data_IF_950511274622
#
_entry.id   IF_950511274622
#
_cell.length_a   1.000
_cell.length_b   1.000
_cell.length_c   1.000
_cell.angle_alpha   90.00
_cell.angle_beta   90.00
_cell.angle_gamma   90.00
#
_symmetry.space_group_name_H-M   'P 1'
#
loop_
_entity.id
_entity.type
_entity.pdbx_description
1 polymer ?
#
# COMPACT_ATOMS: atom_id res chain seq x y z
N UNK A 1 -29.78 1.67 10.09
CA UNK A 1 -30.22 2.45 9.32
C UNK A 1 -31.49 3.32 9.44
N UNK A 2 -32.20 4.67 8.69
CA UNK A 2 -33.32 4.38 8.84
C UNK A 2 -33.60 4.55 7.46
N UNK A 3 -35.41 4.24 7.17
CA UNK A 3 -35.73 4.50 5.85
C UNK A 3 -35.16 5.29 5.07
N UNK A 4 -35.18 6.67 5.24
CA UNK A 4 -34.26 7.32 4.07
C UNK A 4 -33.16 7.10 3.52
N UNK A 5 -32.27 6.13 4.26
CA UNK A 5 -31.08 5.68 3.96
C UNK A 5 -31.38 4.85 2.22
N UNK A 6 -32.11 3.80 2.48
CA UNK A 6 -32.77 2.74 1.48
C UNK A 6 -33.57 3.05 0.49
N UNK A 7 -33.61 5.00 0.50
CA UNK A 7 -35.06 5.13 -0.86
C UNK A 7 -34.98 4.71 -2.04
N UNK A 8 -33.29 4.72 -2.34
CA UNK A 8 -32.78 4.33 -4.03
C UNK A 8 -32.52 2.49 -4.09
N UNK A 9 -32.58 1.67 -3.16
CA UNK A 9 -32.06 0.70 -2.50
C UNK A 9 -32.05 -0.66 -3.78
N UNK A 10 -32.96 -0.16 -4.69
CA UNK A 10 -32.77 -1.08 -5.72
C UNK A 10 -32.12 -1.46 -6.90
N UNK A 11 -31.56 0.14 -7.54
CA UNK A 11 -30.52 0.24 -8.38
C UNK A 11 -29.03 0.18 -7.64
N UNK A 12 -28.81 0.73 -6.65
CA UNK A 12 -27.80 0.66 -5.70
C UNK A 12 -27.57 -0.73 -5.39
N UNK A 13 -28.41 -1.55 -4.99
CA UNK A 13 -27.94 -3.16 -4.63
C UNK A 13 -27.85 -3.71 -6.14
N UNK A 14 -28.10 -3.29 -7.30
CA UNK A 14 -28.26 -4.11 -8.94
C UNK A 14 -26.60 -3.43 -8.70
N UNK A 15 -26.20 -2.32 -9.15
CA UNK A 15 -25.19 -1.93 -9.19
C UNK A 15 -24.18 -2.39 -8.48
N UNK A 16 -24.14 -2.42 -7.27
CA UNK A 16 -22.98 -3.24 -5.93
C UNK A 16 -22.98 -4.88 -6.49
N UNK A 17 -24.12 -5.63 -6.98
CA UNK A 17 -23.97 -6.81 -7.69
C UNK A 17 -23.30 -6.86 -9.00
N UNK A 18 -23.37 -6.11 -9.84
CA UNK A 18 -22.56 -6.04 -11.13
C UNK A 18 -21.60 -5.67 -11.17
N UNK A 19 -20.99 -4.91 -10.12
CA UNK A 19 -19.52 -4.17 -9.74
C UNK A 19 -18.72 -5.72 -9.24
N UNK A 20 -19.54 -6.81 -8.28
CA UNK A 20 -18.71 -7.42 -7.57
C UNK A 20 -18.94 -8.29 -8.52
N UNK A 21 -19.71 -8.92 -9.62
CA UNK A 21 -19.85 -9.80 -10.68
C UNK A 21 -18.51 -9.75 -12.00
N UNK A 22 -18.37 -8.01 -12.15
CA UNK A 22 -17.30 -8.17 -13.11
C UNK A 22 -16.21 -7.98 -12.43
N UNK A 23 -16.13 -7.90 -10.88
CA UNK A 23 -14.34 -8.06 -10.58
C UNK A 23 -14.15 -9.41 -10.42
N UNK A 24 -15.58 -10.76 -9.89
CA UNK A 24 -15.05 -11.44 -9.77
C UNK A 24 -14.83 -12.33 -11.05
N UNK A 25 -15.27 -11.94 -12.66
CA UNK A 25 -14.98 -12.00 -13.14
C UNK A 25 -13.61 -11.82 -14.21
N UNK A 26 -13.19 -10.63 -13.58
CA UNK A 26 -11.65 -10.10 -14.13
C UNK A 26 -10.32 -11.31 -13.21
N UNK A 27 -10.68 -11.32 -11.57
CA UNK A 27 -10.09 -12.73 -11.10
C UNK A 27 -9.68 -13.97 -12.10
N UNK A 28 -10.96 -14.21 -12.30
CA UNK A 28 -11.37 -15.59 -13.13
C UNK A 28 -10.64 -15.36 -14.10
N UNK A 29 -10.78 -14.54 -14.79
CA UNK A 29 -10.05 -14.39 -15.97
C UNK A 29 -8.17 -14.12 -16.30
N UNK A 30 -7.74 -13.60 -14.64
CA UNK A 30 -6.53 -13.42 -14.33
C UNK A 30 -5.61 -15.19 -14.38
N UNK A 31 -6.62 -15.67 -13.17
CA UNK A 31 -6.03 -16.90 -12.58
C UNK A 31 -6.60 -18.05 -13.97
N UNK A 32 -7.41 -18.18 -14.86
CA UNK A 32 -7.82 -19.28 -15.97
C UNK A 32 -6.04 -18.70 -17.34
N UNK A 33 -5.86 -17.67 -17.01
CA UNK A 33 -4.56 -17.03 -18.06
C UNK A 33 -3.32 -17.94 -17.60
N UNK A 34 -3.03 -17.38 -16.42
CA UNK A 34 -1.78 -18.42 -15.73
C UNK A 34 -1.95 -19.19 -15.48
N UNK A 35 -3.10 -19.99 -15.48
CA UNK A 35 -3.20 -21.67 -15.63
C UNK A 35 -2.76 -22.20 -16.99
N UNK A 36 -3.46 -21.62 -18.32
CA UNK A 36 -3.13 -21.47 -19.23
C UNK A 36 -1.91 -21.55 -19.89
N UNK A 37 -0.93 -20.70 -19.27
CA UNK A 37 0.39 -20.97 -19.50
C UNK A 37 1.22 -21.95 -19.11
N UNK A 38 0.55 -21.83 -17.53
CA UNK A 38 1.27 -22.75 -17.01
C UNK A 38 1.48 -24.00 -17.66
N UNK A 39 -0.07 -24.55 -18.17
CA UNK A 39 0.16 -25.65 -18.99
C UNK A 39 1.02 -25.88 -20.14
N UNK A 40 0.62 -24.25 -20.99
CA UNK A 40 1.87 -24.52 -22.09
C UNK A 40 3.09 -25.01 -21.85
N UNK A 41 3.43 -23.87 -20.83
CA UNK A 41 4.72 -24.29 -20.53
C UNK A 41 5.32 -25.81 -20.10
N UNK A 42 4.19 -26.11 -19.27
CA UNK A 42 4.75 -28.00 -19.26
C UNK A 42 4.74 -28.66 -20.22
N UNK A 43 3.80 -27.87 -20.91
CA UNK A 43 3.83 -28.81 -22.33
C UNK A 43 5.05 -28.73 -23.55
N UNK A 44 5.92 -27.39 -22.88
CA UNK A 44 6.78 -27.00 -23.87
C UNK A 44 8.13 -27.96 -23.72
N UNK A 45 7.91 -27.73 -22.08
CA UNK A 45 8.85 -29.12 -21.56
C UNK A 45 9.39 -30.14 -21.99
N UNK A 46 7.57 -30.48 -22.29
CA UNK A 46 7.31 -32.36 -22.19
C UNK A 46 7.58 -32.48 -23.51
N UNK A 47 7.31 -31.35 -24.92
CA UNK A 47 7.99 -31.33 -26.33
C UNK A 47 9.58 -31.77 -26.12
N UNK A 48 9.83 -30.39 -25.32
CA UNK A 48 11.79 -30.54 -25.62
C UNK A 48 12.35 -31.70 -25.11
N UNK A 49 11.98 -32.39 -23.90
CA UNK A 49 12.13 -33.62 -23.57
C UNK A 49 12.12 -34.78 -24.53
N UNK A 50 10.89 -34.71 -25.48
CA UNK A 50 10.60 -35.94 -26.13
C UNK A 50 11.58 -35.57 -27.38
N UNK A 51 11.87 -34.28 -27.59
CA UNK A 51 12.57 -34.34 -28.90
C UNK A 51 14.33 -34.67 -28.76
N UNK A 52 14.75 -34.06 -27.14
CA UNK A 52 15.78 -34.44 -26.83
C UNK A 52 15.83 -36.28 -26.38
N UNK A 53 14.65 -36.87 -26.56
CA UNK A 53 14.84 -38.49 -26.36
C UNK A 53 15.24 -39.17 -27.93
N UNK A 54 14.33 -38.40 -28.94
CA UNK A 54 14.17 -38.30 -30.47
C UNK A 54 15.91 -38.21 -30.89
N UNK A 55 16.37 -37.24 -30.81
CA UNK A 55 17.53 -36.84 -31.19
C UNK A 55 18.56 -37.37 -30.32
N UNK A 56 18.64 -38.15 -29.38
CA UNK A 56 19.24 -39.48 -29.14
C UNK A 56 19.08 -40.58 -29.37
N UNK A 57 17.94 -41.15 -29.82
CA UNK A 57 18.23 -42.19 -31.07
C UNK A 57 18.41 -42.18 -32.31
N UNK A 58 19.01 -41.05 -32.83
CA UNK A 58 19.39 -40.75 -34.34
C UNK A 58 20.83 -41.59 -34.09
N UNK A 59 21.06 -42.64 -34.99
CA UNK A 59 22.23 -42.59 -35.25
C UNK A 59 23.79 -42.23 -35.67
N UNK A 60 24.72 -41.86 -35.20
CA UNK A 60 25.68 -41.40 -35.39
C UNK A 60 26.53 -41.33 -36.54
N UNK A 61 25.69 -42.05 -37.44
CA UNK A 61 26.16 -41.62 -39.23
C UNK A 61 24.92 -41.29 -40.29
N UNK A 62 24.66 -40.34 -40.16
CA UNK A 62 24.46 -39.97 -41.41
C UNK A 62 24.07 -38.52 -42.17
N UNK A 63 25.35 -38.24 -42.93
CA UNK A 63 24.95 -36.74 -43.36
C UNK A 63 25.57 -35.66 -43.41
N UNK A 64 26.26 -34.64 -44.05
CA UNK A 64 26.62 -33.98 -43.42
C UNK A 64 25.64 -32.14 -43.86
N UNK A 65 24.12 -32.57 -43.97
CA UNK A 65 23.20 -31.58 -44.91
C UNK A 65 22.39 -31.39 -43.45
N UNK A 66 22.98 -31.94 -42.24
CA UNK A 66 21.73 -31.65 -40.88
C UNK A 66 22.31 -31.11 -39.83
N UNK A 67 23.14 -31.27 -39.61
CA UNK A 67 23.98 -30.05 -38.89
C UNK A 67 24.19 -28.48 -39.20
N UNK A 68 24.02 -28.16 -39.97
CA UNK A 68 23.43 -26.81 -40.52
C UNK A 68 22.70 -25.88 -40.12
N UNK A 69 21.46 -26.48 -39.19
CA UNK A 69 20.53 -25.94 -38.37
C UNK A 69 20.47 -26.32 -37.39
N UNK A 70 20.84 -26.89 -36.52
CA UNK A 70 21.15 -27.17 -35.16
C UNK A 70 21.84 -25.95 -34.11
N UNK A 71 22.01 -25.29 -34.79
CA UNK A 71 23.23 -23.76 -34.15
C UNK A 71 22.36 -22.82 -34.30
N UNK A 72 20.94 -22.75 -34.16
CA UNK A 72 19.89 -21.56 -34.00
C UNK A 72 18.71 -22.05 -33.19
N UNK A 73 19.23 -22.11 -31.96
CA UNK A 73 18.63 -22.10 -31.01
C UNK A 73 19.43 -21.71 -29.46
N UNK A 74 18.97 -20.94 -28.74
CA UNK A 74 19.11 -20.40 -27.45
C UNK A 74 19.70 -21.45 -26.16
N UNK A 75 20.87 -21.58 -26.08
CA UNK A 75 21.80 -22.22 -24.90
C UNK A 75 20.82 -22.66 -23.47
N UNK A 76 20.42 -23.66 -22.81
CA UNK A 76 19.68 -23.43 -21.38
C UNK A 76 20.84 -24.32 -20.54
N UNK A 77 20.74 -23.21 -19.57
CA UNK A 77 22.03 -23.24 -18.19
C UNK A 77 21.19 -24.49 -17.42
N UNK A 78 22.41 -25.13 -17.50
CA UNK A 78 22.55 -26.70 -15.77
C UNK A 78 22.46 -26.21 -14.88
N UNK A 79 21.46 -26.68 -14.36
CA UNK A 79 21.23 -27.22 -13.16
C UNK A 79 21.88 -27.96 -12.21
N UNK A 80 22.72 -27.46 -11.04
CA UNK A 80 23.58 -28.47 -10.27
C UNK A 80 23.02 -29.04 -9.05
N UNK A 81 23.12 -30.00 -8.55
CA UNK A 81 21.98 -30.85 -7.19
C UNK A 81 22.53 -30.63 -6.01
N UNK A 82 21.61 -30.60 -4.96
CA UNK A 82 21.51 -31.24 -3.39
C UNK A 82 22.85 -31.74 -3.07
N UNK A 83 22.91 -31.33 -1.55
CA UNK A 83 22.99 -32.67 -0.69
C UNK A 83 22.59 -32.67 0.49
N UNK A 84 22.01 -33.53 0.87
CA UNK A 84 21.46 -34.14 2.49
C UNK A 84 22.49 -33.90 3.37
N UNK A 85 21.99 -33.11 4.50
CA UNK A 85 22.10 -33.90 5.72
C UNK A 85 22.97 -34.35 6.71
N UNK A 86 23.63 -33.66 7.81
CA UNK A 86 23.80 -33.76 9.06
C UNK A 86 24.94 -32.85 9.46
N UNK A 87 24.01 -32.59 10.94
CA UNK A 87 25.13 -31.65 12.21
C UNK A 87 24.14 -30.86 13.19
N UNK A 88 23.94 -31.43 14.10
CA UNK A 88 23.09 -30.71 15.15
C UNK A 88 24.36 -29.92 16.01
N UNK A 89 23.71 -29.05 16.99
CA UNK A 89 24.66 -27.74 17.20
C UNK A 89 25.53 -27.92 18.59
N UNK A 90 26.42 -26.97 18.27
CA UNK A 90 27.51 -26.75 19.51
C UNK A 90 27.72 -25.23 19.88
N UNK A 91 27.61 -24.87 20.60
CA UNK A 91 27.72 -23.94 21.25
C UNK A 91 28.89 -23.00 22.12
N UNK A 92 29.01 -21.49 21.49
CA UNK A 92 29.97 -20.74 22.17
C UNK A 92 31.76 -20.77 21.93
N UNK A 93 31.92 -19.59 21.84
CA UNK A 93 32.81 -18.62 21.71
C UNK A 93 32.88 -17.43 21.34
N UNK A 94 33.80 -16.58 22.35
CA UNK A 94 33.52 -14.99 22.31
C UNK A 94 35.03 -14.84 21.86
N UNK A 95 35.63 -13.47 21.09
CA UNK A 95 36.38 -12.70 20.72
C UNK A 95 37.20 -13.03 19.81
N UNK A 96 38.07 -12.47 19.27
CA UNK A 96 38.67 -10.93 19.07
C UNK A 96 38.84 -9.80 18.08
N UNK A 97 38.84 -8.58 18.12
CA UNK A 97 39.08 -7.99 16.69
C UNK A 97 40.64 -8.37 15.71
N UNK A 98 40.33 -8.62 14.26
CA UNK A 98 41.30 -9.02 13.38
C UNK A 98 41.81 -7.88 12.85
N UNK A 99 43.41 -7.22 12.88
CA UNK A 99 44.13 -6.24 11.71
C UNK A 99 44.03 -6.73 10.35
N UNK A 100 44.17 -6.12 9.50
CA UNK A 100 44.09 -5.58 8.19
C UNK A 100 45.62 -7.04 7.70
N UNK A 101 45.49 -7.70 7.03
CA UNK A 101 46.51 -8.43 6.03
C UNK A 101 45.89 -9.20 5.06
N UNK A 102 46.33 -9.36 3.72
CA UNK A 102 45.97 -9.08 2.21
C UNK A 102 45.56 -10.16 1.71
N UNK A 103 45.15 -9.82 0.17
CA UNK A 103 45.46 -10.84 -1.07
C UNK A 103 45.02 -12.18 -1.19
N UNK A 104 44.03 -12.16 -1.98
CA UNK A 104 43.71 -13.60 -2.92
C UNK A 104 42.84 -14.09 -2.81
N UNK A 105 41.22 -13.26 -3.18
CA UNK A 105 39.39 -14.03 -3.29
C UNK A 105 38.82 -12.67 -4.03
N UNK A 106 39.22 -11.81 -4.32
CA UNK A 106 38.71 -10.48 -4.56
C UNK A 106 36.98 -11.12 -4.59
N UNK A 107 36.43 -11.58 -5.40
CA UNK A 107 35.14 -11.91 -5.91
C UNK A 107 34.20 -12.41 -4.75
N UNK A 108 34.67 -13.88 -4.42
CA UNK A 108 34.15 -14.23 -3.13
C UNK A 108 34.03 -13.58 -1.63
N UNK A 109 35.42 -12.97 -1.38
CA UNK A 109 35.70 -11.94 0.02
C UNK A 109 34.53 -10.85 -0.12
N UNK A 110 34.67 -10.20 -1.45
CA UNK A 110 33.39 -9.05 -1.95
C UNK A 110 31.96 -9.38 -1.12
N UNK A 111 31.70 -10.76 -1.83
CA UNK A 111 30.48 -10.85 -1.49
C UNK A 111 29.71 -11.30 0.15
N UNK A 112 31.00 -11.82 0.40
CA UNK A 112 30.85 -11.90 1.95
C UNK A 112 30.71 -10.83 2.44
N UNK A 113 31.71 -10.59 2.65
CA UNK A 113 31.40 -8.79 3.10
C UNK A 113 30.35 -8.16 2.74
N UNK A 114 29.87 -7.96 1.75
CA UNK A 114 29.16 -7.28 1.34
C UNK A 114 27.45 -7.87 1.90
N UNK A 115 27.38 -9.79 2.04
CA UNK A 115 26.24 -9.90 3.02
C UNK A 115 26.05 -9.62 4.33
N UNK A 116 27.86 -8.97 4.87
CA UNK A 116 27.71 -8.73 6.44
C UNK A 116 27.79 -7.40 6.48
N UNK A 117 28.09 -6.51 5.56
CA UNK A 117 27.81 -5.12 5.78
C UNK A 117 25.96 -4.96 5.76
N UNK A 118 25.30 -5.54 4.64
CA UNK A 118 24.03 -5.34 4.58
C UNK A 118 23.19 -6.31 5.53
N UNK A 119 23.38 -7.16 5.79
CA UNK A 119 23.02 -7.23 7.54
C UNK A 119 23.39 -6.62 8.89
N UNK A 120 24.33 -5.89 8.93
CA UNK A 120 24.41 -4.85 9.50
C UNK A 120 23.55 -3.65 9.52
N UNK A 121 23.90 -3.40 8.43
CA UNK A 121 22.55 -1.83 7.79
C UNK A 121 21.50 -2.25 8.33
N UNK A 122 20.73 -3.64 8.10
CA UNK A 122 19.80 -3.82 8.14
C UNK A 122 19.29 -3.94 9.71
N UNK A 123 20.63 -4.37 10.60
CA UNK A 123 20.19 -4.42 12.01
C UNK A 123 19.86 -2.92 12.49
N UNK A 124 20.93 -2.10 12.11
CA UNK A 124 21.01 -0.65 12.87
C UNK A 124 19.96 0.07 12.01
N UNK A 125 19.01 -0.32 11.02
CA UNK A 125 18.01 0.16 10.23
C UNK A 125 17.07 0.06 11.17
N UNK A 126 16.54 -0.91 11.40
CA UNK A 126 15.42 -1.63 12.53
C UNK A 126 15.63 -0.63 14.02
N UNK A 127 16.66 -0.67 14.68
CA UNK A 127 16.99 0.10 15.70
C UNK A 127 16.59 1.49 15.41
N UNK A 128 16.76 1.87 14.56
CA UNK A 128 16.88 3.41 13.91
C UNK A 128 15.21 3.78 14.15
N UNK A 129 14.69 2.76 13.22
CA UNK A 129 12.95 2.46 12.89
C UNK A 129 12.28 2.74 14.38
N UNK A 130 12.85 1.87 15.32
CA UNK A 130 12.59 1.61 16.80
C UNK A 130 12.52 2.42 17.45
N UNK A 131 13.87 3.06 17.57
CA UNK A 131 13.92 4.88 18.14
C UNK A 131 13.06 5.78 18.11
N UNK A 132 12.91 5.77 15.81
CA UNK A 132 11.76 6.79 15.18
C UNK A 132 10.29 6.95 15.89
N UNK A 133 9.94 5.62 15.81
CA UNK A 133 8.69 5.18 16.49
C UNK A 133 8.47 5.74 18.38
N UNK A 134 9.75 5.51 18.63
CA UNK A 134 9.99 5.86 20.60
C UNK A 134 9.65 7.19 20.50
N UNK A 135 10.37 8.37 19.97
CA UNK A 135 10.36 9.66 20.07
C UNK A 135 8.72 10.10 19.52
N UNK A 136 8.68 9.57 18.38
CA UNK A 136 7.31 10.16 17.67
C UNK A 136 6.18 9.77 19.00
N UNK A 137 6.17 8.68 19.76
CA UNK A 137 5.50 8.08 20.86
C UNK A 137 5.43 9.27 21.92
N UNK A 138 6.43 9.53 21.94
CA UNK A 138 7.00 10.69 22.96
C UNK A 138 6.14 12.63 22.73
N UNK A 139 5.84 12.72 21.51
CA UNK A 139 5.98 13.64 20.96
C UNK A 139 7.06 14.79 20.77
N UNK A 140 8.15 13.94 20.23
CA UNK A 140 9.55 14.32 20.46
C UNK A 140 10.20 14.48 18.98
N UNK A 141 8.84 15.09 18.15
CA UNK A 141 9.02 14.93 16.48
C UNK A 141 10.02 15.36 15.68
N UNK A 142 10.54 16.26 16.12
CA UNK A 142 12.13 16.93 15.18
C UNK A 142 12.97 15.93 15.60
N UNK A 143 13.17 15.63 16.75
CA UNK A 143 14.34 14.49 17.00
C UNK A 143 13.80 13.21 16.41
N UNK A 144 12.38 12.71 16.17
CA UNK A 144 12.36 11.48 15.90
C UNK A 144 12.50 11.32 14.04
N UNK A 145 12.55 12.81 13.30
CA UNK A 145 13.12 12.25 11.55
C UNK A 145 14.70 12.13 11.94
N UNK A 146 15.24 12.25 12.56
CA UNK A 146 16.92 12.08 12.56
C UNK A 146 17.25 10.53 12.53
N UNK A 147 16.43 9.76 13.51
CA UNK A 147 16.78 8.25 13.24
C UNK A 147 15.51 7.81 11.77
N UNK A 148 14.65 7.95 11.37
CA UNK A 148 14.10 7.62 10.49
C UNK A 148 14.15 8.07 9.48
N UNK A 149 15.06 9.21 9.59
CA UNK A 149 15.57 9.45 7.86
C UNK A 149 17.33 8.67 7.54
N UNK A 150 17.83 8.45 9.11
CA UNK A 150 19.12 7.38 9.00
C UNK A 150 18.44 6.37 8.41
N UNK A 151 17.68 5.62 8.96
CA UNK A 151 17.01 4.16 8.81
C UNK A 151 16.62 4.41 7.27
N UNK A 152 16.26 5.12 6.52
CA UNK A 152 15.70 5.15 5.26
C UNK A 152 17.42 5.45 4.47
N UNK A 153 18.06 5.98 4.86
CA UNK A 153 19.26 5.96 4.29
C UNK A 153 19.74 4.61 4.20
N UNK A 154 20.06 4.09 5.08
CA UNK A 154 20.79 2.74 5.35
C UNK A 154 19.71 1.28 4.78
N UNK A 155 18.46 1.34 4.54
CA UNK A 155 17.41 1.05 3.31
C UNK A 155 17.74 1.10 2.11
N UNK A 156 18.40 2.52 1.82
CA UNK A 156 18.23 2.54 0.20
C UNK A 156 20.22 2.43 -0.03
N UNK A 157 20.61 2.07 0.99
CA UNK A 157 21.97 0.91 0.40
C UNK A 157 21.85 -0.29 0.78
N UNK A 158 21.43 -1.14 1.38
CA UNK A 158 20.60 -2.15 1.10
C UNK A 158 20.17 -2.66 -0.34
N UNK A 159 19.15 -1.81 -0.33
CA UNK A 159 17.80 -2.03 -1.52
C UNK A 159 18.92 -1.90 -2.81
N UNK A 160 19.76 -0.64 -3.21
CA UNK A 160 20.98 -1.00 -4.21
C UNK A 160 21.59 -1.87 -4.17
N UNK A 161 22.13 -2.59 -3.00
CA UNK A 161 23.04 -3.86 -3.49
C UNK A 161 21.91 -5.04 -3.47
N UNK A 162 21.09 -5.33 -2.97
CA UNK A 162 19.74 -6.38 -3.36
C UNK A 162 18.58 -5.75 -3.58
N UNK A 163 17.95 -5.92 -4.61
CA UNK A 163 16.65 -5.48 -4.85
C UNK A 163 15.62 -6.55 -4.60
N UNK A 164 15.93 -7.55 -3.47
CA UNK A 164 14.77 -8.51 -3.28
C UNK A 164 13.79 -8.03 -2.70
N UNK A 165 12.82 -9.02 -2.44
CA UNK A 165 11.30 -8.13 -1.89
C UNK A 165 11.19 -8.02 -0.18
N UNK A 166 12.04 -8.75 0.45
CA UNK A 166 12.30 -8.26 1.70
C UNK A 166 13.09 -6.33 2.05
N UNK A 167 14.17 -6.20 0.87
CA UNK A 167 14.72 -5.23 1.43
C UNK A 167 13.88 -3.81 0.66
N UNK A 168 13.05 -4.39 -0.58
CA UNK A 168 11.60 -3.30 -1.15
C UNK A 168 11.48 -2.87 0.18
N UNK A 169 10.27 -4.07 0.73
CA UNK A 169 9.49 -3.79 1.78
C UNK A 169 9.73 -3.34 3.03
N UNK A 170 10.74 -3.37 3.59
CA UNK A 170 11.76 -2.79 4.71
C UNK A 170 12.19 -1.55 4.35
N UNK A 171 12.53 -0.98 2.93
CA UNK A 171 12.95 0.32 2.59
C UNK A 171 11.22 0.90 2.60
N UNK A 172 10.04 0.54 1.97
CA UNK A 172 8.85 1.32 1.49
C UNK A 172 7.93 1.25 3.57
N UNK A 173 8.32 0.38 4.46
CA UNK A 173 8.20 -0.07 5.82
C UNK A 173 8.84 1.22 6.59
N UNK A 174 10.15 1.65 6.23
CA UNK A 174 11.07 3.19 6.78
C UNK A 174 10.32 4.42 6.17
N UNK A 175 10.34 4.17 5.30
CA UNK A 175 9.76 5.21 4.30
C UNK A 175 8.14 5.58 5.18
N UNK A 176 7.01 5.10 5.30
CA UNK A 176 6.14 4.83 6.00
C UNK A 176 5.95 5.29 7.51
N UNK A 177 6.82 5.02 8.13
CA UNK A 177 7.17 5.36 9.50
C UNK A 177 8.07 7.08 9.47
N UNK A 178 8.73 7.41 8.75
CA UNK A 178 9.11 8.46 8.44
C UNK A 178 7.66 9.61 8.19
N UNK A 179 7.20 8.80 7.20
CA UNK A 179 5.96 9.46 6.42
C UNK A 179 4.98 9.98 7.55
N UNK A 180 5.02 9.14 8.70
CA UNK A 180 3.78 9.38 9.49
C UNK A 180 4.73 10.66 10.67
N UNK A 181 5.70 10.49 10.77
CA UNK A 181 6.84 11.83 11.51
C UNK A 181 6.43 12.50 11.03
N UNK A 182 6.99 13.14 9.54
CA UNK A 182 6.92 14.17 8.71
C UNK A 182 5.08 14.56 9.55
N UNK A 183 3.95 14.06 8.71
CA UNK A 183 2.47 14.24 8.87
C UNK A 183 2.54 14.64 10.58
N UNK A 184 2.96 14.52 11.65
CA UNK A 184 2.73 14.65 12.59
C UNK A 184 3.44 16.29 12.91
N UNK A 185 4.79 16.15 12.58
CA UNK A 185 4.97 17.98 12.33
C UNK A 185 4.85 18.82 11.13
N UNK A 186 4.13 18.46 10.66
CA UNK A 186 3.02 19.49 9.67
C UNK A 186 1.98 20.29 10.02
N UNK A 187 1.74 19.46 11.52
CA UNK A 187 0.54 19.79 12.44
C UNK A 187 0.81 21.03 13.66
N UNK A 188 2.28 20.97 13.44
CA UNK A 188 2.84 21.82 14.55
C UNK A 188 3.74 23.11 14.22
N UNK A 189 4.14 23.27 13.17
CA UNK A 189 4.93 24.21 12.77
C UNK A 189 4.47 25.00 11.28
N UNK A 190 3.91 26.11 11.30
CA UNK A 190 3.47 27.43 10.99
C UNK A 190 4.77 27.89 9.46
N UNK A 191 5.65 27.98 9.84
CA UNK A 191 6.50 28.51 8.78
C UNK A 191 7.51 27.60 8.28
N UNK A 192 7.49 26.64 8.49
CA UNK A 192 8.19 25.27 7.48
C UNK A 192 7.62 23.87 6.89
N UNK A 193 6.34 24.74 6.92
CA UNK A 193 5.18 23.68 6.55
C UNK A 193 5.50 23.07 5.11
N UNK A 194 5.85 24.08 4.55
CA UNK A 194 5.70 23.58 2.45
C UNK A 194 7.05 22.64 2.28
N UNK A 195 8.02 22.78 3.03
CA UNK A 195 9.32 21.76 2.77
C UNK A 195 9.01 20.40 3.44
N UNK A 196 8.21 20.56 4.86
CA UNK A 196 7.65 19.05 5.46
C UNK A 196 6.88 18.51 4.53
N UNK A 197 5.87 19.54 3.99
CA UNK A 197 4.88 19.12 3.13
C UNK A 197 5.08 18.36 1.88
N UNK A 198 6.24 18.85 1.20
CA UNK A 198 6.88 18.22 -0.02
C UNK A 198 7.53 17.00 -0.18
N UNK A 199 8.44 17.11 1.38
CA UNK A 199 9.19 16.01 1.73
C UNK A 199 8.16 14.97 1.80
N UNK A 200 6.97 15.15 2.53
CA UNK A 200 5.84 14.09 3.10
C UNK A 200 4.92 13.32 1.52
N UNK A 201 4.89 14.40 0.51
CA UNK A 201 4.25 13.74 -0.54
C UNK A 201 5.35 12.76 -1.33
N UNK A 202 6.58 13.21 -1.53
CA UNK A 202 7.94 12.31 -2.03
C UNK A 202 7.79 10.64 -1.82
N UNK A 203 7.84 11.11 0.11
CA UNK A 203 8.31 9.14 0.74
C UNK A 203 7.22 9.16 0.41
N UNK A 204 5.91 9.40 0.35
CA UNK A 204 4.47 8.95 0.27
C UNK A 204 4.25 8.07 -0.71
N UNK A 205 4.82 8.59 -2.10
CA UNK A 205 5.02 8.34 -3.37
C UNK A 205 6.22 7.15 -3.58
N UNK A 206 7.68 7.50 -2.96
CA UNK A 206 8.11 6.40 -3.05
C UNK A 206 7.98 4.79 -2.39
N UNK A 207 7.01 5.12 -1.40
CA UNK A 207 6.95 4.50 -0.56
C UNK A 207 6.00 3.10 -0.64
N UNK A 208 4.64 3.77 -2.01
CA UNK A 208 3.61 3.09 -2.94
C UNK A 208 4.27 2.25 -4.01
N UNK A 209 5.22 2.90 -4.37
CA UNK A 209 5.69 2.57 -5.70
C UNK A 209 6.24 1.12 -4.97
N UNK A 210 7.61 1.15 -3.96
CA UNK A 210 8.12 0.06 -3.59
C UNK A 210 6.98 -0.87 -3.23
N UNK A 211 6.40 -0.71 -2.26
CA UNK A 211 5.15 -1.58 -2.19
C UNK A 211 4.65 -2.76 -3.09
N UNK A 212 4.49 -2.14 -4.20
CA UNK A 212 3.98 -1.97 -5.36
C UNK A 212 4.52 -2.96 -6.47
N UNK A 213 6.00 -2.41 -6.05
CA UNK A 213 6.93 -4.03 -6.44
C UNK A 213 6.87 -4.98 -5.81
N UNK A 214 7.12 -4.64 -4.39
CA UNK A 214 6.80 -5.39 -3.23
C UNK A 214 5.83 -6.62 -3.52
N UNK A 215 4.71 -6.38 -3.50
CA UNK A 215 3.04 -6.85 -3.83
C UNK A 215 3.44 -7.74 -5.00
N UNK A 216 4.45 -7.49 -6.18
CA UNK A 216 4.24 -8.46 -7.39
C UNK A 216 4.22 -9.40 -6.66
N UNK A 217 5.74 -9.49 -6.04
CA UNK A 217 6.49 -10.65 -5.69
C UNK A 217 5.84 -11.64 -4.46
N UNK A 218 5.65 -10.82 -3.19
CA UNK A 218 4.64 -10.93 -2.10
C UNK A 218 3.73 -10.20 -2.00
N UNK A 219 2.39 -11.35 -2.38
CA UNK A 219 1.15 -10.83 -1.58
C UNK A 219 0.96 -10.56 -0.50
N UNK A 220 1.51 -10.90 0.71
CA UNK A 220 1.42 -10.62 2.22
C UNK A 220 1.64 -9.41 1.86
N UNK A 221 2.29 -8.32 0.97
CA UNK A 221 2.65 -6.94 1.29
C UNK A 221 1.29 -6.09 1.14
N UNK A 222 0.43 -6.80 0.29
CA UNK A 222 -1.06 -6.35 0.42
C UNK A 222 -2.06 -5.24 1.20
N UNK A 223 -1.39 -5.94 3.04
CA UNK A 223 -1.77 -5.20 3.58
C UNK A 223 -0.98 -3.41 3.79
N UNK A 224 0.00 -3.71 3.78
CA UNK A 224 1.11 -2.47 3.71
C UNK A 224 0.76 -1.75 2.34
N UNK A 225 0.57 -1.98 1.19
CA UNK A 225 0.28 -1.35 0.11
C UNK A 225 -0.96 -0.57 0.09
N UNK A 226 -2.03 -1.46 0.37
CA UNK A 226 -3.56 -0.23 0.87
C UNK A 226 -3.14 0.77 1.37
N UNK A 227 -2.73 0.25 2.99
CA UNK A 227 -2.39 1.19 3.77
C UNK A 227 -1.36 2.84 3.12
N UNK A 228 -0.70 2.00 2.21
CA UNK A 228 0.45 3.42 2.06
C UNK A 228 -0.84 3.90 0.62
N UNK A 229 -1.18 3.71 0.00
CA UNK A 229 -2.32 4.04 -1.05
C UNK A 229 -2.94 5.23 0.02
N UNK A 230 -4.08 4.36 0.93
CA UNK A 230 -4.48 5.42 1.62
C UNK A 230 -3.65 6.89 2.16
N UNK A 231 -2.60 6.26 2.75
CA UNK A 231 -1.88 7.87 2.96
C UNK A 231 -1.63 8.89 2.16
N UNK A 232 -0.99 8.11 0.64
CA UNK A 232 -0.34 8.64 -0.34
C UNK A 232 -2.21 9.84 -0.58
N UNK A 233 -3.21 8.88 -0.68
CA UNK A 233 -5.17 9.65 -1.70
C UNK A 233 -5.16 11.02 -0.67
N UNK A 234 -4.86 10.43 0.72
CA UNK A 234 -5.33 11.96 2.22
C UNK A 234 -4.33 12.64 1.55
N UNK A 235 -3.11 12.69 1.52
CA UNK A 235 -1.96 13.98 1.51
C UNK A 235 -2.36 14.10 0.27
N UNK A 236 -2.67 13.54 -0.84
CA UNK A 236 -2.74 14.37 -1.95
C UNK A 236 -4.18 15.42 -2.29
N UNK A 237 -5.30 14.99 -1.43
CA UNK A 237 -6.38 15.47 -1.48
C UNK A 237 -6.12 16.49 -0.40
N UNK A 238 -5.29 16.88 0.28
CA UNK A 238 -5.00 18.08 1.21
C UNK A 238 -4.68 19.36 0.35
N UNK A 239 -5.67 20.20 0.63
CA UNK A 239 -4.85 22.04 0.02
C UNK A 239 -3.77 22.30 0.12
N UNK A 240 -2.51 22.77 -0.89
CA UNK A 240 -1.55 23.13 -0.42
C UNK A 240 -1.57 24.64 0.19
N UNK A 241 -1.33 25.04 1.22
CA UNK A 241 -1.16 26.16 1.79
C UNK A 241 -0.03 27.16 1.36
N UNK A 242 -0.36 27.61 0.01
CA UNK A 242 0.65 28.40 -0.63
C UNK A 242 0.69 29.94 -0.24
N UNK A 243 2.01 30.40 0.44
CA UNK A 243 1.69 32.01 0.71
C UNK A 243 1.98 32.46 0.00
N UNK A 244 0.98 33.71 -0.86
CA UNK A 244 1.30 34.57 -1.77
C UNK A 244 2.35 35.75 -1.83
N UNK A 245 3.48 35.52 -0.89
CA UNK A 245 4.74 36.18 -0.93
C UNK A 245 6.19 36.36 -2.09
N UNK A 246 5.54 35.88 -3.37
CA UNK A 246 6.14 35.92 -4.50
C UNK A 246 5.74 37.11 -5.29
N UNK A 247 6.64 37.80 -6.33
CA UNK A 247 6.22 38.95 -7.44
C UNK A 247 5.88 38.15 -8.38
N UNK A 248 5.30 37.07 -8.55
CA UNK A 248 4.37 36.63 -9.94
C UNK A 248 3.06 37.44 -9.99
N UNK A 249 2.60 37.89 -11.04
CA UNK A 249 1.49 38.24 -11.24
C UNK A 249 0.02 37.45 -10.63
N UNK A 250 -0.48 38.14 -9.80
CA UNK A 250 -1.82 37.16 -8.86
C UNK A 250 -2.42 36.03 -9.80
N UNK A 251 -2.65 36.53 -11.26
CA UNK A 251 -2.87 35.41 -12.47
C UNK A 251 -2.33 34.47 -12.72
N UNK A 252 -1.12 34.59 -12.91
CA UNK A 252 -0.27 33.52 -13.20
C UNK A 252 -0.14 32.28 -11.90
N UNK A 253 0.19 33.32 -10.41
CA UNK A 253 -0.23 32.19 -8.83
C UNK A 253 -1.27 30.95 -8.93
N UNK A 254 -2.87 31.86 -9.49
CA UNK A 254 -3.99 31.31 -9.45
C UNK A 254 -4.12 30.32 -10.67
N UNK A 255 -3.72 30.73 -11.79
CA UNK A 255 -3.71 29.25 -12.69
C UNK A 255 -3.07 28.58 -12.61
N UNK A 256 -1.55 28.47 -12.12
CA UNK A 256 -0.47 27.28 -11.43
C UNK A 256 -1.33 26.60 -10.09
N UNK A 257 -1.81 27.72 -9.25
CA UNK A 257 -2.52 26.87 -8.13
C UNK A 257 -3.69 25.57 -8.76
N UNK A 258 -4.13 26.24 -9.54
CA UNK A 258 -5.67 25.41 -9.93
C UNK A 258 -5.20 24.53 -10.80
N UNK A 259 -3.87 24.09 -11.71
CA UNK A 259 -3.40 23.18 -12.56
C UNK A 259 -2.87 21.87 -11.29
N UNK A 260 -2.05 22.41 -10.55
CA UNK A 260 -1.12 21.84 -9.60
C UNK A 260 -2.70 21.10 -8.38
N UNK A 261 -3.52 21.75 -8.24
CA UNK A 261 -5.04 21.25 -7.23
C UNK A 261 -5.63 20.36 -8.26
N UNK A 262 -5.72 20.38 -8.92
CA UNK A 262 -6.53 19.39 -10.43
C UNK A 262 -5.52 17.90 -10.69
N UNK A 263 -3.81 18.40 -10.48
CA UNK A 263 -2.86 17.14 -10.73
C UNK A 263 -2.83 16.30 -9.51
N UNK A 264 -2.81 17.11 -8.74
CA UNK A 264 -2.99 16.23 -7.23
C UNK A 264 -4.24 15.60 -7.26
N UNK A 265 -5.45 16.05 -7.08
CA UNK A 265 -6.78 15.78 -7.24
C UNK A 265 -6.80 14.27 -7.93
N UNK A 266 -6.36 14.50 -9.11
CA UNK A 266 -6.48 13.05 -10.17
C UNK A 266 -5.09 12.02 -9.42
N UNK A 267 -4.55 12.31 -8.58
CA UNK A 267 -3.83 11.50 -8.43
C UNK A 267 -3.85 10.82 -7.22
N UNK A 268 -4.64 12.04 -6.24
CA UNK A 268 -5.22 11.29 -5.20
C UNK A 268 -6.50 10.72 -5.80
N UNK A 269 -7.15 10.58 -6.66
CA UNK A 269 -8.32 9.77 -6.71
C UNK A 269 -8.04 8.34 -7.28
N UNK A 270 -7.10 8.24 -8.13
CA UNK A 270 -6.44 6.88 -8.20
C UNK A 270 -5.65 5.74 -6.91
N UNK A 271 -4.90 6.99 -6.46
CA UNK A 271 -4.36 6.13 -5.14
C UNK A 271 -5.73 6.12 -4.36
N UNK A 272 -6.52 6.76 -3.67
CA UNK A 272 -7.93 5.98 -2.85
C UNK A 272 -8.65 5.29 -4.01
N UNK A 273 -8.79 4.72 -5.45
CA UNK A 273 -9.63 3.95 -5.91
C UNK A 273 -8.73 2.49 -5.70
N UNK A 274 -7.42 2.37 -5.66
CA UNK A 274 -6.79 1.18 -5.66
C UNK A 274 -6.29 0.94 -4.28
N UNK A 275 -6.31 1.68 -2.98
CA UNK A 275 -6.75 1.76 -1.96
C UNK A 275 -7.80 0.73 -1.09
N UNK A 276 -8.88 1.59 -1.93
CA UNK A 276 -10.35 0.53 -1.93
C UNK A 276 -10.57 -0.56 -2.39
N UNK A 277 -10.02 -0.91 -3.31
CA UNK A 277 -9.65 -2.28 -4.53
C UNK A 277 -8.87 -2.71 -3.00
N UNK A 278 -7.50 -2.92 -2.58
CA UNK A 278 -7.30 -3.47 -1.77
C UNK A 278 -7.70 -3.90 -0.58
N UNK A 279 -8.30 -2.54 0.04
CA UNK A 279 -9.01 -3.04 1.03
C UNK A 279 -10.30 -3.60 1.26
N UNK A 280 -11.31 -3.50 0.03
CA UNK A 280 -12.54 -4.63 -0.26
C UNK A 280 -12.15 -5.76 -0.10
N UNK A 281 -10.73 -6.80 -0.87
CA UNK A 281 -10.32 -8.18 -0.80
C UNK A 281 -9.66 -8.51 0.44
N UNK A 282 -9.58 -7.33 1.20
CA UNK A 282 -8.94 -7.78 2.66
C UNK A 282 -10.46 -7.63 3.36
N UNK A 283 -11.10 -7.24 3.54
CA UNK A 283 -12.71 -7.40 4.05
C UNK A 283 -13.20 -8.53 3.79
N UNK A 284 -13.09 -9.39 2.45
CA UNK A 284 -13.71 -10.07 1.97
C UNK A 284 -12.71 -11.34 2.95
N UNK A 285 -11.53 -11.46 2.69
CA UNK A 285 -11.14 -12.04 3.60
C UNK A 285 -11.00 -12.41 4.82
N UNK A 286 -11.12 -11.09 6.13
CA UNK A 286 -11.46 -10.78 6.99
C UNK A 286 -12.15 -9.85 7.52
N UNK A 287 -13.58 -10.20 7.23
CA UNK A 287 -14.23 -8.90 7.69
C UNK A 287 -14.27 -8.10 9.00
N UNK A 288 -13.94 -9.17 10.14
CA UNK A 288 -14.22 -8.24 11.06
C UNK A 288 -12.77 -7.22 11.68
N UNK A 289 -11.71 -7.96 10.70
CA UNK A 289 -10.15 -7.18 10.42
C UNK A 289 -10.59 -5.92 10.20
N UNK A 290 -10.61 -6.16 8.79
CA UNK A 290 -10.95 -5.21 7.81
C UNK A 290 -12.01 -4.19 7.44
N UNK A 291 -12.98 -4.50 7.62
CA UNK A 291 -14.15 -3.69 7.73
C UNK A 291 -14.38 -2.29 8.17
N UNK A 292 -13.46 -1.82 9.48
CA UNK A 292 -13.63 -0.87 9.58
C UNK A 292 -12.34 0.08 8.56
N UNK A 293 -11.30 -0.50 8.19
CA UNK A 293 -10.61 0.16 6.96
C UNK A 293 -11.11 0.29 6.08
N UNK A 294 -11.75 -0.57 5.46
CA UNK A 294 -12.18 -0.20 3.99
C UNK A 294 -13.35 1.07 4.60
N UNK A 295 -14.09 1.13 5.53
CA UNK A 295 -14.61 1.93 5.87
C UNK A 295 -14.28 3.72 5.77
N UNK A 296 -13.10 3.71 5.91
CA UNK A 296 -12.04 4.97 6.08
C UNK A 296 -11.59 5.03 4.87
N UNK A 297 -11.34 3.87 3.91
CA UNK A 297 -10.75 3.96 2.79
C UNK A 297 -11.98 4.79 2.21
N UNK A 298 -13.31 4.34 1.82
CA UNK A 298 -14.41 4.88 1.22
C UNK A 298 -14.88 6.00 1.48
N UNK A 299 -14.61 6.17 2.66
CA UNK A 299 -14.86 7.72 3.23
C UNK A 299 -14.35 8.75 2.33
N UNK A 300 -12.72 8.35 2.68
CA UNK A 300 -11.89 9.35 2.23
C UNK A 300 -11.81 9.36 0.74
N UNK A 301 -11.88 8.20 -0.28
CA UNK A 301 -12.94 8.28 -1.69
C UNK A 301 -13.66 8.92 -2.25
N UNK A 302 -14.91 9.13 -1.13
CA UNK A 302 -16.21 10.22 -1.10
C UNK A 302 -15.58 11.15 -0.89
N UNK A 303 -14.65 12.01 -0.09
CA UNK A 303 -14.56 13.16 -0.36
C UNK A 303 -13.51 13.71 -1.40
N UNK A 304 -12.56 12.78 -1.88
CA UNK A 304 -11.92 13.14 -3.21
C UNK A 304 -13.13 13.31 -4.49
N UNK A 305 -14.08 12.17 -4.47
CA UNK A 305 -14.72 12.48 -5.52
C UNK A 305 -16.04 13.11 -5.77
N UNK A 306 -16.18 14.02 -4.40
CA UNK A 306 -16.69 15.62 -4.17
C UNK A 306 -16.14 16.34 -4.74
N UNK A 307 -14.68 16.44 -3.99
CA UNK A 307 -13.83 17.79 -4.31
C UNK A 307 -13.31 17.51 -5.99
N UNK A 308 -13.65 16.11 -6.89
CA UNK A 308 -13.80 16.33 -8.33
C UNK A 308 -15.02 16.44 -9.02
N UNK A 309 -16.08 17.14 -8.39
CA UNK A 309 -17.67 17.21 -8.68
C UNK A 309 -18.03 15.92 -9.33
N UNK A 310 -18.23 14.89 -8.67
CA UNK A 310 -18.27 13.39 -9.38
C UNK A 310 -19.84 13.12 -7.59
N UNK A 311 -20.41 14.29 -7.88
CA UNK A 311 -21.45 13.95 -6.26
C UNK A 311 -22.21 12.92 -6.53
N UNK A 312 -22.29 12.37 -7.24
CA UNK A 312 -23.83 11.04 -7.45
C UNK A 312 -22.51 9.90 -6.80
N UNK A 313 -21.59 9.59 -7.22
CA UNK A 313 -20.79 8.61 -7.61
C UNK A 313 -20.50 8.57 -6.03
N UNK A 314 -19.76 9.76 -5.06
CA UNK A 314 -19.60 10.09 -3.95
C UNK A 314 -20.71 9.84 -3.21
N UNK A 315 -21.79 10.11 -3.26
CA UNK A 315 -22.54 9.80 -2.48
C UNK A 315 -22.91 8.47 -2.69
N UNK A 316 -23.14 7.51 -3.62
CA UNK A 316 -22.77 5.96 -3.32
C UNK A 316 -22.03 5.35 -2.44
N UNK A 317 -20.72 5.91 -2.68
CA UNK A 317 -19.39 5.51 -2.12
C UNK A 317 -19.71 6.18 -0.26
N UNK A 318 -20.18 6.96 -0.17
CA UNK A 318 -20.34 7.27 1.33
C UNK A 318 -21.18 6.67 1.52
N UNK A 319 -22.59 6.09 1.31
CA UNK A 319 -23.51 4.94 1.18
C UNK A 319 -22.70 3.75 2.00
N UNK A 320 -21.84 3.08 0.80
CA UNK A 320 -20.80 1.85 1.78
C UNK A 320 -20.11 2.14 2.79
N UNK A 321 -19.51 3.01 3.38
CA UNK A 321 -19.34 3.92 3.99
C UNK A 321 -19.91 3.76 5.49
N UNK A 322 -21.13 4.00 5.03
CA UNK A 322 -21.65 4.05 6.34
C UNK A 322 -22.88 2.99 6.97
N UNK A 323 -22.87 1.70 5.73
CA UNK A 323 -23.27 0.66 5.65
C UNK A 323 -22.24 -0.48 6.96
N UNK A 324 -20.61 0.45 6.34
CA UNK A 324 -19.65 -0.87 6.74
C UNK A 324 -19.70 -0.09 7.95
N UNK A 325 -19.48 1.11 8.65
CA UNK A 325 -19.10 1.46 10.34
C UNK A 325 -20.36 1.23 10.55
N UNK A 326 -21.77 1.66 10.57
CA UNK A 326 -22.78 0.67 10.88
C UNK A 326 -22.30 -0.66 11.86
N UNK A 327 -22.23 -1.68 10.55
CA UNK A 327 -22.12 -3.32 10.80
C UNK A 327 -20.86 -3.01 12.26
N UNK A 328 -20.02 -1.94 12.49
CA UNK A 328 -18.95 -2.15 13.91
C UNK A 328 -19.30 -1.36 14.67
N UNK A 329 -20.46 -0.90 14.84
CA UNK A 329 -21.69 -0.08 16.11
C UNK A 329 -21.62 -1.11 17.16
N UNK A 330 -21.07 -2.29 17.48
CA UNK A 330 -21.00 -2.99 18.60
C UNK A 330 -22.08 -2.25 19.94
N UNK A 331 -22.73 -2.92 20.59
CA UNK A 331 -23.70 -3.07 21.37
C UNK A 331 -23.10 -2.47 22.78
N UNK A 332 -22.04 -3.27 22.99
CA UNK A 332 -20.82 -2.91 24.26
C UNK A 332 -20.58 -1.34 24.60
N UNK A 333 -20.89 -0.80 25.76
CA UNK A 333 -21.19 0.93 25.51
C UNK A 333 -19.14 1.40 25.73
N UNK A 334 -18.68 0.31 26.49
CA UNK A 334 -17.44 0.79 26.98
C UNK A 334 -15.80 0.26 26.23
N UNK A 335 -15.95 0.44 24.80
CA UNK A 335 -14.66 -0.01 24.81
C UNK A 335 -13.86 1.36 23.57
N UNK A 336 -12.96 1.67 23.60
CA UNK A 336 -12.17 2.59 22.64
C UNK A 336 -12.03 2.69 21.46
N UNK A 337 -12.31 1.09 21.08
CA UNK A 337 -12.93 1.00 20.06
C UNK A 337 -14.39 1.66 19.02
N UNK A 338 -14.85 0.84 19.54
CA UNK A 338 -16.75 1.62 19.62
C UNK A 338 -16.43 3.03 19.87
N UNK A 339 -15.88 4.34 20.40
CA UNK A 339 -15.48 5.75 20.18
C UNK A 339 -14.62 5.58 18.71
N UNK A 340 -13.87 4.83 18.04
CA UNK A 340 -13.46 5.11 16.99
C UNK A 340 -14.47 4.86 15.88
N UNK A 341 -15.17 3.92 16.10
CA UNK A 341 -16.35 3.27 15.32
C UNK A 341 -17.32 4.53 15.16
N UNK A 342 -17.73 4.66 16.22
CA UNK A 342 -19.08 5.78 16.28
C UNK A 342 -18.28 7.37 15.71
N UNK A 343 -16.98 7.92 15.72
CA UNK A 343 -16.09 8.80 15.03
C UNK A 343 -16.47 8.63 13.68
N UNK A 344 -16.46 7.62 12.98
CA UNK A 344 -16.20 7.47 11.60
C UNK A 344 -17.63 7.39 11.15
N UNK A 345 -18.43 6.59 11.77
CA UNK A 345 -19.81 6.58 11.45
C UNK A 345 -20.39 8.24 11.18
N UNK A 346 -20.15 9.01 12.51
CA UNK A 346 -20.62 10.09 12.29
C UNK A 346 -20.29 10.85 11.16
N UNK A 347 -19.10 10.68 10.89
CA UNK A 347 -18.21 11.43 9.72
C UNK A 347 -18.51 10.79 7.98
N UNK A 348 -19.18 9.29 8.11
CA UNK A 348 -19.45 8.86 7.03
C UNK A 348 -21.37 9.59 6.81
N UNK A 349 -21.88 9.46 7.76
CA UNK A 349 -23.08 10.15 7.78
C UNK A 349 -23.06 11.70 7.25
N UNK A 350 -22.59 12.25 7.84
CA UNK A 350 -22.04 14.07 7.80
C UNK A 350 -21.87 13.90 6.15
N UNK A 351 -20.81 13.14 5.32
CA UNK A 351 -20.10 13.01 4.18
C UNK A 351 -21.91 12.99 3.43
N UNK A 352 -22.59 11.93 3.35
CA UNK A 352 -23.52 11.44 2.53
C UNK A 352 -24.27 12.49 2.77
N UNK A 353 -24.59 13.16 4.49
CA UNK A 353 -25.43 14.44 4.34
C UNK A 353 -24.88 15.67 3.25
N UNK A 354 -24.10 16.25 2.88
CA UNK A 354 -23.09 17.11 1.98
C UNK A 354 -23.30 16.57 1.03
N UNK A 355 -23.44 15.52 0.34
CA UNK A 355 -23.16 14.68 -0.90
C UNK A 355 -24.90 14.80 -1.13
N UNK A 356 -26.15 14.39 -1.01
CA UNK A 356 -27.49 14.96 -0.95
C UNK A 356 -27.60 16.28 -0.85
N UNK A 357 -26.94 16.56 -0.02
CA UNK A 357 -27.32 18.89 -0.59
C UNK A 357 -27.12 19.27 -1.73
N UNK A 358 -25.59 18.62 -1.82
CA UNK A 358 -25.28 19.01 -3.17
C UNK A 358 -25.86 18.50 -4.35
N UNK A 359 -26.80 17.49 -4.61
CA UNK A 359 -27.83 17.04 -5.33
C UNK A 359 -29.15 17.25 -5.01
N UNK A 360 -28.90 18.48 -3.85
CA UNK A 360 -30.95 18.94 -4.70
C UNK A 360 -31.47 18.38 -3.14
N UNK A 361 -31.42 17.10 -2.45
CA UNK A 361 -31.99 16.18 -1.42
C UNK A 361 -32.13 16.90 -0.35
N UNK A 362 -32.23 18.27 -0.21
CA UNK A 362 -32.73 18.67 1.36
C UNK A 362 -32.74 17.91 2.41
N UNK A 363 -33.94 17.35 2.42
CA UNK A 363 -34.93 16.68 3.13
C UNK A 363 -34.13 15.39 3.76
N UNK A 364 -33.40 14.55 2.91
CA UNK A 364 -32.77 13.61 2.89
C UNK A 364 -31.50 13.74 3.75
N UNK A 365 -30.91 14.67 3.68
CA UNK A 365 -29.67 15.45 3.95
C UNK A 365 -29.82 16.00 5.24
N UNK A 366 -30.56 16.51 5.70
CA UNK A 366 -31.07 17.07 7.07
C UNK A 366 -31.56 15.67 7.89
N UNK A 367 -32.08 14.61 7.50
CA UNK A 367 -32.06 13.19 7.89
C UNK A 367 -31.16 12.79 8.48
N UNK A 368 -30.50 12.53 7.36
CA UNK A 368 -28.75 11.76 7.48
C UNK A 368 -27.94 12.67 8.56
N UNK A 369 -27.57 14.00 9.04
CA UNK A 369 -27.13 15.31 9.43
C UNK A 369 -27.70 14.86 11.39
N UNK A 370 -29.27 14.94 11.04
CA UNK A 370 -29.80 14.49 12.07
C UNK A 370 -29.29 13.20 13.05
N UNK A 371 -29.20 11.88 11.75
CA UNK A 371 -28.66 10.45 12.41
C UNK A 371 -27.03 10.40 12.85
N UNK A 372 -26.72 11.62 11.74
CA UNK A 372 -24.82 11.67 12.64
C UNK A 372 -25.08 11.82 14.07
N UNK A 373 -25.81 13.57 13.96
CA UNK A 373 -25.67 13.55 15.21
C UNK A 373 -26.42 12.96 16.38
N UNK A 374 -27.32 12.18 16.30
CA UNK A 374 -28.07 11.07 17.70
C UNK A 374 -26.87 9.96 17.45
N UNK A 375 -26.03 9.48 16.63
CA UNK A 375 -25.01 8.49 16.93
C UNK A 375 -24.12 9.07 17.87
N UNK A 376 -23.45 10.64 17.64
CA UNK A 376 -22.18 10.96 18.86
C UNK A 376 -23.34 10.86 20.32
N UNK A 377 -24.69 11.34 20.39
CA UNK A 377 -25.64 11.02 21.51
C UNK A 377 -25.85 9.96 22.37
N UNK A 378 -26.14 8.94 21.75
CA UNK A 378 -26.22 7.60 22.51
C UNK A 378 -24.92 7.11 23.34
N UNK A 379 -25.32 6.80 24.17
CA UNK A 379 -24.37 7.72 25.32
C UNK A 379 -22.97 7.24 25.72
N UNK A 380 -21.94 7.45 25.72
CA UNK A 380 -20.76 7.19 25.97
C UNK A 380 -20.28 7.52 27.23
N UNK A 381 -21.40 7.71 27.98
CA UNK A 381 -22.03 7.42 29.72
C UNK A 381 -22.60 7.05 30.36
N UNK A 382 -23.02 6.35 30.25
CA UNK A 382 -23.87 5.76 31.45
C UNK A 382 -22.86 5.84 32.81
N UNK A 383 -22.55 6.68 33.21
CA UNK A 383 -22.38 6.58 34.24
C UNK A 383 -22.62 5.80 35.59
N UNK A 384 -21.65 4.80 35.81
CA UNK A 384 -22.75 3.81 36.72
C UNK A 384 -22.69 4.47 38.40
N UNK A 385 -24.13 4.57 38.53
CA UNK A 385 -25.05 5.23 39.33
C UNK A 385 -24.79 4.16 40.88
#
# INVERSE_FOLDING_TARGET
LKEWFFKDSIASALQDIETQITYCFQEFGVRSAIRIERKLGDHNVQVNRKLDELLRRVPTNTSPILNRNLHKAPIAIPLQPNPSAHGSPTSMGFLPSIKSASSGNSTVQSSINAVDINSLHEYQANKLDSECKRLRSLKHLSEALIPGRKAVALRRMVFAADQNVTATAALARSLTYLARCLKDIHVDSHFTGNKVSAELATVLSESVELYKMAFKEDKACRIDLATALYNLSVRQSEPLKINPSSNSSLNTHIALNKIHKSWNLTSALAAAEEAVHHFTILEREDPDAFGMDLANALLNFSFILSDVESHEEALTISRKAVMLAYRFTSTDPHTQERARNIRTLHKALMRLSSCLDYLGRFHEAQEAEIEANDVLKKPFYATAS
#
